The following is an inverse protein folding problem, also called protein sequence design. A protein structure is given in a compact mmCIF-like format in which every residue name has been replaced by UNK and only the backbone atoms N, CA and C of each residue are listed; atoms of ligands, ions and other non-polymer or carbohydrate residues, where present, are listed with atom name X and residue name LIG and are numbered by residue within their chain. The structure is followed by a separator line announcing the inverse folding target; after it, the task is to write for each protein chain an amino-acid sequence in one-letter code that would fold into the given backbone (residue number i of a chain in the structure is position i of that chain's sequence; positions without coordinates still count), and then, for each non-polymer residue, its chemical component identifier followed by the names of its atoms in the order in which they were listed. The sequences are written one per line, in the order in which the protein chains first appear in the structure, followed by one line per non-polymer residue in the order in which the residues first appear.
data_IF_531662262072
#
_entry.id   IF_531662262072
#
_cell.length_a   1.000
_cell.length_b   1.000
_cell.length_c   1.000
_cell.angle_alpha   90.00
_cell.angle_beta   90.00
_cell.angle_gamma   90.00
#
_symmetry.space_group_name_H-M   'P 1'
#
loop_
_entity.id
_entity.type
_entity.pdbx_description
1 polymer ?
#
# COMPACT_ATOMS: atom_id res chain seq x y z
N UNK A 1 -11.20 12.55 -19.01
CA UNK A 1 -9.43 12.17 -18.82
C UNK A 1 -10.01 10.49 -18.07
N UNK A 2 -9.30 9.61 -18.03
CA UNK A 2 -9.23 8.06 -17.38
C UNK A 2 -8.25 8.32 -16.32
N UNK A 3 -9.00 8.31 -15.22
CA UNK A 3 -8.04 8.32 -14.14
C UNK A 3 -6.59 6.93 -13.97
N UNK A 4 -5.99 6.63 -12.72
CA UNK A 4 -5.46 5.55 -12.89
C UNK A 4 -6.58 4.70 -11.83
N UNK A 5 -5.59 3.88 -10.95
CA UNK A 5 -6.05 2.96 -10.25
C UNK A 5 -5.16 2.68 -8.68
N UNK A 6 -6.07 2.39 -7.47
CA UNK A 6 -5.27 2.36 -6.61
C UNK A 6 -5.74 1.09 -5.98
N UNK A 7 -4.86 -0.43 -6.12
CA UNK A 7 -5.66 -1.23 -5.31
C UNK A 7 -4.75 -2.05 -4.35
N UNK A 8 -4.95 -2.98 -3.64
CA UNK A 8 -4.35 -3.01 -2.52
C UNK A 8 -4.22 -4.51 -2.17
N UNK A 9 -3.20 -4.77 -2.38
CA UNK A 9 -3.09 -6.27 -2.35
C UNK A 9 -2.69 -6.73 -1.85
N UNK A 10 -2.48 -8.25 -0.51
CA UNK A 10 -2.16 -8.99 0.38
C UNK A 10 -0.79 -9.40 0.40
N UNK A 11 0.44 -9.48 0.63
CA UNK A 11 1.86 -10.21 0.81
C UNK A 11 1.43 -11.13 1.74
N UNK A 12 1.90 -12.31 1.53
CA UNK A 12 2.59 -12.82 2.48
C UNK A 12 4.29 -12.88 3.00
N UNK A 13 4.53 -12.74 3.83
CA UNK A 13 5.73 -12.04 4.23
C UNK A 13 6.77 -13.91 4.03
N UNK A 14 7.67 -14.28 4.00
CA UNK A 14 8.43 -15.49 4.07
C UNK A 14 9.64 -14.82 5.48
N UNK A 15 9.87 -13.78 5.18
CA UNK A 15 11.25 -13.31 5.77
C UNK A 15 10.61 -12.88 7.36
N UNK A 16 9.45 -12.54 7.11
CA UNK A 16 9.04 -11.88 8.71
C UNK A 16 8.36 -13.43 9.51
N UNK A 17 8.48 -14.51 8.49
CA UNK A 17 8.20 -15.61 9.41
C UNK A 17 9.42 -15.98 10.92
N UNK A 18 8.50 -15.92 12.44
CA UNK A 18 9.41 -15.92 13.50
C UNK A 18 11.16 -15.06 13.44
N UNK A 19 10.50 -13.57 12.79
CA UNK A 19 11.18 -12.87 13.46
C UNK A 19 10.91 -12.42 14.82
N UNK A 20 12.01 -12.20 15.42
CA UNK A 20 12.14 -11.58 17.02
C UNK A 20 10.92 -10.89 18.05
N UNK A 21 10.51 -10.05 16.89
CA UNK A 21 9.60 -8.84 17.23
C UNK A 21 8.34 -9.40 16.92
N UNK A 22 7.91 -10.38 16.20
CA UNK A 22 6.59 -11.64 15.92
C UNK A 22 5.60 -10.68 14.91
N UNK A 23 6.15 -9.84 14.23
CA UNK A 23 5.79 -8.97 13.22
C UNK A 23 4.55 -10.03 12.34
N UNK A 24 3.63 -8.82 11.80
CA UNK A 24 2.80 -10.00 11.46
C UNK A 24 3.10 -10.70 9.96
N UNK A 25 3.01 -11.55 9.08
CA UNK A 25 3.75 -12.34 7.98
C UNK A 25 2.80 -11.81 6.68
N UNK A 26 1.23 -11.58 6.98
CA UNK A 26 0.72 -11.12 6.25
C UNK A 26 0.50 -9.58 6.12
N UNK A 27 0.85 -8.72 5.02
CA UNK A 27 0.87 -7.42 4.80
C UNK A 27 0.63 -6.62 3.61
N UNK A 28 -0.31 -5.88 3.78
CA UNK A 28 -0.89 -5.18 2.81
C UNK A 28 -0.10 -4.14 2.42
N UNK A 29 -0.19 -3.85 0.97
CA UNK A 29 0.68 -3.51 -0.19
C UNK A 29 -0.18 -2.48 -0.89
N UNK A 30 -0.16 -1.16 -0.94
CA UNK A 30 -0.53 -0.14 -1.70
C UNK A 30 -0.07 -0.17 -3.31
N UNK A 31 -0.93 -0.39 -4.45
CA UNK A 31 -0.40 -0.17 -5.69
C UNK A 31 -1.02 0.89 -6.68
N UNK A 32 0.00 1.62 -7.02
CA UNK A 32 -0.97 2.23 -7.60
C UNK A 32 -0.69 1.77 -9.26
N UNK A 33 -1.70 1.72 -10.46
CA UNK A 33 -1.60 1.38 -11.58
C UNK A 33 -1.77 2.55 -12.48
N UNK A 34 -1.33 2.80 -13.50
CA UNK A 34 -1.26 4.10 -14.69
C UNK A 34 -2.38 3.37 -15.24
N UNK A 35 -3.01 4.89 -15.72
CA UNK A 35 -4.48 5.20 -16.93
C UNK A 35 -4.12 3.88 -17.82
N UNK A 36 -5.20 3.24 -18.31
CA UNK A 36 -5.08 2.11 -19.21
C UNK A 36 -3.70 1.36 -19.30
N UNK A 37 -4.18 0.55 -17.76
CA UNK A 37 -2.71 -0.19 -16.98
C UNK A 37 -3.46 -1.81 -17.68
N UNK A 38 -2.41 -2.62 -18.31
CA UNK A 38 -3.13 -3.98 -18.88
C UNK A 38 -2.47 -4.65 -18.85
N UNK A 39 -3.06 -5.79 -17.98
CA UNK A 39 -2.11 -6.92 -17.28
C UNK A 39 -1.20 -8.15 -18.34
N UNK A 40 -1.52 -8.27 -19.40
CA UNK A 40 -0.23 -8.80 -19.91
C UNK A 40 0.49 -8.19 -20.33
N UNK A 41 0.94 -6.87 -20.05
CA UNK A 41 1.84 -6.11 -20.42
C UNK A 41 2.97 -6.11 -19.30
N UNK A 42 4.37 -5.60 -19.67
CA UNK A 42 5.16 -5.08 -18.53
C UNK A 42 5.17 -3.65 -18.42
N UNK A 43 5.70 -2.98 -16.98
CA UNK A 43 5.58 -2.22 -17.02
C UNK A 43 6.67 -1.80 -15.90
N UNK A 44 7.50 -0.84 -16.01
CA UNK A 44 8.71 -0.30 -14.76
C UNK A 44 7.64 -0.13 -13.52
N UNK A 45 8.50 -0.75 -12.26
CA UNK A 45 8.27 -1.02 -11.26
C UNK A 45 8.86 0.56 -10.74
N UNK A 46 8.07 1.22 -9.75
CA UNK A 46 8.71 1.94 -8.44
C UNK A 46 8.08 1.49 -7.34
N UNK A 47 9.31 1.71 -6.36
CA UNK A 47 9.02 1.06 -4.89
C UNK A 47 8.87 2.44 -4.54
N UNK A 48 8.01 2.51 -4.40
CA UNK A 48 7.63 3.77 -2.64
C UNK A 48 8.15 3.36 -1.58
N UNK A 49 8.64 3.93 -0.70
CA UNK A 49 9.32 3.38 0.71
C UNK A 49 8.79 4.98 1.32
N UNK A 50 8.12 4.61 2.55
CA UNK A 50 7.95 5.57 3.73
C UNK A 50 8.85 5.85 5.10
N UNK A 51 8.81 7.30 4.58
CA UNK A 51 9.73 7.73 6.16
C UNK A 51 9.64 7.26 7.47
N UNK A 52 10.23 7.15 8.43
CA UNK A 52 9.81 6.82 10.26
C UNK A 52 8.38 7.43 10.48
N UNK A 53 7.31 6.95 10.89
CA UNK A 53 5.74 6.57 11.76
C UNK A 53 5.53 6.58 10.32
N UNK A 54 5.28 6.45 8.97
CA UNK A 54 4.62 6.60 7.87
C UNK A 54 4.41 5.09 7.68
N UNK A 55 3.24 5.54 6.57
CA UNK A 55 2.31 3.60 6.22
C UNK A 55 2.34 3.94 4.53
N UNK A 56 2.61 2.75 3.70
CA UNK A 56 2.75 3.02 2.46
C UNK A 56 1.59 3.83 1.74
N UNK A 57 0.66 3.95 2.84
CA UNK A 57 -0.77 4.59 2.30
C UNK A 57 -0.73 6.30 2.03
N UNK A 58 0.74 6.80 2.92
CA UNK A 58 0.97 8.00 3.32
C UNK A 58 1.32 8.60 2.23
N UNK A 59 2.32 7.94 0.95
CA UNK A 59 2.54 8.33 -0.62
C UNK A 59 1.42 8.43 -1.24
N UNK A 60 0.46 8.65 -1.14
CA UNK A 60 -1.55 8.81 -1.39
C UNK A 60 -1.88 9.85 -0.72
N UNK A 61 -1.12 10.77 0.25
CA UNK A 61 -1.53 11.76 0.89
C UNK A 61 -2.59 11.39 1.31
N UNK A 62 -2.56 10.01 2.19
CA UNK A 62 -3.19 9.60 3.86
C UNK A 62 -2.41 9.86 4.65
N UNK A 63 -2.98 10.81 5.48
CA UNK A 63 -3.26 10.95 7.16
C UNK A 63 -2.73 9.72 7.92
N UNK A 64 -1.93 8.79 8.70
CA UNK A 64 -2.11 7.65 8.92
C UNK A 64 -2.57 7.92 10.71
N UNK A 65 -2.19 9.41 11.43
CA UNK A 65 -2.77 9.85 12.40
C UNK A 65 -3.69 10.74 12.26
N UNK A 66 -4.19 10.95 11.14
CA UNK A 66 -5.68 11.66 11.10
C UNK A 66 -6.72 10.51 10.92
N UNK A 67 -7.70 11.29 11.16
CA UNK A 67 -8.79 10.28 11.68
C UNK A 67 -9.71 10.25 10.20
N UNK A 68 -10.19 9.35 9.97
CA UNK A 68 -10.58 9.11 9.06
C UNK A 68 -12.07 9.66 8.56
N UNK A 69 -13.27 9.96 7.81
CA UNK A 69 -14.33 10.76 8.07
C UNK A 69 -15.33 9.51 8.47
N UNK A 70 -15.12 8.52 7.34
CA UNK A 70 -15.97 7.17 8.02
C UNK A 70 -15.88 7.26 9.92
N UNK A 71 -14.30 6.96 10.25
CA UNK A 71 -14.40 7.03 11.63
C UNK A 71 -15.07 7.43 12.58
N UNK A 72 -15.22 9.06 12.37
CA UNK A 72 -15.68 9.78 12.77
C UNK A 72 -17.05 9.86 12.50
N UNK A 73 -18.36 8.99 11.37
CA UNK A 73 -19.70 9.37 11.18
C UNK A 73 -19.71 7.66 12.38
N UNK A 74 -18.76 6.94 12.50
CA UNK A 74 -19.61 5.53 13.27
C UNK A 74 -19.50 6.25 14.67
#
# INVERSE_FOLDING_TARGET
MAGGEIVVETLESKVLRGNALKDPTRRDVTVYLPPRYDPSKRYPALYGIVGYTGTGKSLLSVDPLGEDLKTKLD
#
